data_IF_314759647319
#
_entry.id   IF_314759647319
#
_cell.length_a   1.000
_cell.length_b   1.000
_cell.length_c   1.000
_cell.angle_alpha   90.00
_cell.angle_beta   90.00
_cell.angle_gamma   90.00
#
_symmetry.space_group_name_H-M   'P 1'
#
loop_
_entity.id
_entity.type
_entity.pdbx_description
1 polymer ?
#
# COMPACT_ATOMS: atom_id res chain seq x y z
N UNK A 1 31.27 3.49 27.16
CA UNK A 1 29.68 3.19 27.97
C UNK A 1 29.64 1.65 28.03
N UNK A 2 29.73 0.73 29.60
CA UNK A 2 29.93 -0.27 29.99
C UNK A 2 28.67 -1.00 29.59
N UNK A 3 29.17 -1.97 28.66
CA UNK A 3 28.72 -2.94 27.94
C UNK A 3 28.68 -4.40 28.53
N UNK A 4 27.57 -5.22 28.71
CA UNK A 4 27.19 -6.46 29.59
C UNK A 4 28.37 -7.10 28.80
N UNK A 5 28.11 -8.82 28.67
CA UNK A 5 28.97 -9.41 28.16
C UNK A 5 27.92 -10.44 27.50
N UNK A 6 26.74 -10.54 27.27
CA UNK A 6 25.46 -10.28 26.36
C UNK A 6 25.61 -9.66 25.17
N UNK A 7 26.21 -8.92 25.14
CA UNK A 7 25.98 -7.69 24.38
C UNK A 7 27.15 -8.10 22.70
N UNK A 8 26.68 -8.63 21.40
CA UNK A 8 27.55 -9.22 20.45
C UNK A 8 27.27 -8.17 19.56
N UNK A 9 28.24 -6.83 19.09
CA UNK A 9 28.17 -6.01 18.23
C UNK A 9 28.11 -6.11 16.92
N UNK A 10 28.37 -7.08 16.58
CA UNK A 10 28.60 -8.42 15.34
C UNK A 10 26.82 -8.14 15.02
N UNK A 11 25.93 -9.02 15.50
CA UNK A 11 24.84 -8.86 15.63
C UNK A 11 23.80 -7.96 15.86
N UNK A 12 24.41 -6.65 16.98
CA UNK A 12 23.60 -5.55 16.61
C UNK A 12 24.21 -4.70 15.30
N UNK A 13 25.39 -5.14 14.52
CA UNK A 13 25.45 -4.13 13.24
C UNK A 13 24.54 -4.85 12.22
N UNK A 14 24.40 -6.00 12.00
CA UNK A 14 23.45 -6.82 11.06
C UNK A 14 21.92 -6.62 11.75
N UNK A 15 21.27 -6.29 12.82
CA UNK A 15 19.81 -5.80 13.08
C UNK A 15 19.81 -4.77 12.77
N UNK A 16 21.00 -3.81 12.73
CA UNK A 16 20.69 -1.69 12.80
C UNK A 16 21.09 -1.53 11.55
N UNK A 17 20.62 -2.87 10.56
CA UNK A 17 20.90 -2.54 8.97
C UNK A 17 19.78 -0.74 8.63
N UNK A 18 19.88 0.51 7.77
CA UNK A 18 19.21 0.79 7.51
C UNK A 18 19.70 1.99 8.82
N UNK A 19 20.23 1.81 10.28
CA UNK A 19 20.81 2.99 10.43
C UNK A 19 21.68 4.30 10.29
N UNK A 20 21.63 5.19 10.11
CA UNK A 20 22.69 6.43 9.91
C UNK A 20 23.34 6.51 11.00
N UNK A 21 24.85 7.17 10.87
CA UNK A 21 25.55 7.22 12.14
C UNK A 21 25.11 8.04 13.55
N UNK A 22 23.81 9.02 13.18
CA UNK A 22 23.00 9.47 14.30
C UNK A 22 22.10 8.64 15.01
N UNK A 23 21.30 7.77 14.03
CA UNK A 23 20.78 6.49 14.79
C UNK A 23 20.96 5.59 15.15
N UNK A 24 22.23 5.27 15.08
CA UNK A 24 23.41 4.60 16.29
C UNK A 24 23.57 4.88 17.30
N UNK A 25 23.97 6.04 17.17
CA UNK A 25 24.09 7.08 18.90
C UNK A 25 23.09 7.44 19.42
N UNK A 26 21.79 7.89 18.73
CA UNK A 26 20.33 7.91 19.46
C UNK A 26 20.19 6.72 19.91
N UNK A 27 20.74 5.37 19.49
CA UNK A 27 20.31 3.49 19.62
C UNK A 27 20.61 3.79 21.20
N UNK A 28 22.52 3.84 21.42
CA UNK A 28 23.28 3.72 22.24
C UNK A 28 22.45 4.72 23.25
N UNK A 29 22.40 5.64 23.42
CA UNK A 29 21.76 6.66 24.00
C UNK A 29 20.87 6.10 24.86
N UNK A 30 19.13 5.37 23.91
CA UNK A 30 18.45 5.58 24.46
C UNK A 30 18.84 3.88 25.02
N UNK A 31 19.45 2.91 24.64
CA UNK A 31 19.72 1.89 25.85
C UNK A 31 20.50 2.20 26.74
N UNK A 32 21.61 2.89 27.16
CA UNK A 32 22.10 3.56 28.09
C UNK A 32 20.81 3.74 29.39
N UNK A 33 19.73 4.74 28.85
CA UNK A 33 18.85 5.53 29.55
C UNK A 33 18.41 4.43 30.15
N UNK A 34 17.81 3.33 29.27
CA UNK A 34 16.83 2.08 30.18
C UNK A 34 17.53 1.55 30.84
N UNK A 35 19.13 0.92 30.68
CA UNK A 35 19.94 0.41 31.81
C UNK A 35 19.49 1.37 33.36
N UNK A 36 19.81 2.57 32.71
CA UNK A 36 19.72 3.35 34.12
C UNK A 36 18.47 3.73 34.51
N UNK A 37 17.22 3.17 33.92
CA UNK A 37 16.14 3.49 34.75
C UNK A 37 15.77 2.19 35.37
N UNK A 38 16.58 1.26 34.82
CA UNK A 38 16.44 -0.44 35.72
C UNK A 38 16.77 -0.60 36.82
N UNK A 39 18.28 0.30 37.27
CA UNK A 39 19.13 0.15 37.69
C UNK A 39 18.43 1.03 39.13
N UNK A 40 17.51 2.23 38.44
CA UNK A 40 17.29 3.10 39.68
C UNK A 40 15.97 2.46 40.48
N UNK A 41 14.93 1.30 39.60
CA UNK A 41 13.93 1.00 39.92
C UNK A 41 14.16 -0.35 41.13
N UNK A 42 15.52 -0.72 40.28
CA UNK A 42 15.91 -1.86 41.17
C UNK A 42 16.82 -1.59 42.63
N UNK A 43 16.76 -0.09 42.76
CA UNK A 43 17.09 0.37 43.60
C UNK A 43 19.08 -0.02 43.67
N UNK A 44 19.64 -0.29 42.47
CA UNK A 44 21.21 -0.48 42.62
C UNK A 44 21.79 1.18 42.49
N UNK A 45 21.02 2.03 42.00
CA UNK A 45 21.58 3.59 41.78
C UNK A 45 20.14 3.97 42.98
N UNK A 46 20.75 4.86 43.80
CA UNK A 46 20.19 5.68 44.44
C UNK A 46 21.00 7.36 44.32
N UNK A 47 19.77 7.84 43.82
CA UNK A 47 20.66 9.76 43.32
C UNK A 47 20.40 10.07 44.74
N UNK A 48 20.53 10.08 46.02
CA UNK A 48 20.53 10.51 47.42
C UNK A 48 21.59 10.15 47.91
N UNK A 49 22.97 9.38 47.22
CA UNK A 49 24.43 9.09 47.71
C UNK A 49 25.11 10.87 47.46
N UNK A 50 26.67 10.42 48.02
CA UNK A 50 27.46 11.12 47.75
C UNK A 50 27.97 10.79 46.70
N UNK A 51 28.66 11.87 45.39
CA UNK A 51 28.99 11.99 44.18
C UNK A 51 29.95 10.49 44.07
N UNK A 52 30.89 10.68 45.25
CA UNK A 52 32.20 9.30 44.89
C UNK A 52 31.14 7.93 45.34
N UNK A 53 30.18 7.36 45.61
CA UNK A 53 29.70 6.89 45.85
C UNK A 53 28.44 6.31 45.03
N UNK A 54 28.14 7.84 44.12
CA UNK A 54 27.45 7.37 43.52
C UNK A 54 27.63 7.42 41.74
N UNK A 55 29.40 7.19 41.90
CA UNK A 55 30.05 7.00 40.67
C UNK A 55 30.54 5.42 40.64
N UNK A 56 31.09 4.85 41.72
CA UNK A 56 30.49 3.63 42.02
C UNK A 56 29.46 2.47 41.91
N UNK A 57 28.72 2.75 42.21
CA UNK A 57 27.24 2.85 41.56
C UNK A 57 27.31 2.56 40.01
N UNK A 58 27.19 3.62 39.26
CA UNK A 58 27.45 4.08 37.90
C UNK A 58 28.39 3.12 36.98
N UNK A 59 29.32 2.64 37.73
CA UNK A 59 30.65 1.71 37.48
C UNK A 59 29.72 -0.16 37.15
N UNK A 60 28.64 -0.17 38.31
CA UNK A 60 28.15 -1.56 38.24
C UNK A 60 27.05 -1.18 37.19
N UNK A 61 26.29 -0.66 36.68
CA UNK A 61 25.54 -0.15 35.31
C UNK A 61 25.87 -0.89 34.43
N UNK A 62 25.46 -2.20 33.74
CA UNK A 62 26.22 -2.32 32.42
C UNK A 62 24.81 -2.41 31.28
N UNK A 63 24.86 -1.98 30.55
CA UNK A 63 24.04 -2.03 29.15
C UNK A 63 23.79 -3.91 28.32
N UNK A 64 22.92 -3.93 28.76
CA UNK A 64 22.68 -5.53 27.90
C UNK A 64 21.98 -5.21 26.02
N UNK A 65 22.02 -6.71 25.78
CA UNK A 65 21.63 -6.75 24.54
C UNK A 65 20.01 -6.52 24.62
N UNK A 66 19.57 -6.45 26.03
CA UNK A 66 18.32 -6.68 26.15
C UNK A 66 17.36 -4.90 25.77
N UNK A 67 18.28 -4.27 26.31
CA UNK A 67 18.27 -2.73 26.48
C UNK A 67 18.54 -1.93 24.96
N UNK A 68 19.40 -2.85 24.06
CA UNK A 68 19.16 -2.18 22.91
C UNK A 68 18.13 -2.96 21.81
N UNK A 69 17.58 -3.70 22.14
CA UNK A 69 16.32 -4.74 21.33
C UNK A 69 15.29 -3.74 21.58
N UNK A 70 14.86 -3.66 23.19
CA UNK A 70 13.88 -2.72 23.60
C UNK A 70 14.38 -0.98 23.35
N UNK A 71 15.44 -0.33 22.96
CA UNK A 71 15.66 0.37 22.09
C UNK A 71 15.28 0.63 20.75
N UNK A 72 15.60 -0.24 20.05
CA UNK A 72 14.87 -0.26 18.89
C UNK A 72 13.44 0.02 18.78
N UNK A 73 13.03 -0.25 19.44
CA UNK A 73 11.27 -0.48 19.37
C UNK A 73 10.80 1.42 19.33
N UNK A 74 11.56 1.82 20.00
CA UNK A 74 11.14 3.51 19.45
C UNK A 74 12.30 4.24 19.09
N UNK A 75 13.81 3.55 18.80
CA UNK A 75 14.51 4.66 18.21
C UNK A 75 14.19 3.76 16.45
N UNK A 76 12.90 4.50 15.53
CA UNK A 76 13.08 4.24 13.93
C UNK A 76 13.92 5.14 13.37
N UNK A 77 14.88 3.94 12.77
CA UNK A 77 15.76 4.70 11.35
C UNK A 77 15.22 5.79 10.71
N UNK A 78 16.21 7.04 10.83
CA UNK A 78 15.89 8.09 10.09
C UNK A 78 15.55 7.77 8.47
N UNK A 79 16.51 7.20 7.39
CA UNK A 79 16.73 6.61 6.55
C UNK A 79 15.02 5.88 6.21
N UNK A 80 14.53 5.28 7.07
CA UNK A 80 13.01 4.90 6.88
C UNK A 80 12.04 5.78 7.57
N UNK A 81 11.71 7.05 8.48
CA UNK A 81 11.37 8.15 8.47
C UNK A 81 10.00 8.58 7.37
N UNK A 82 10.65 8.66 6.34
CA UNK A 82 10.11 9.52 4.89
C UNK A 82 9.10 8.55 4.29
N UNK A 83 9.19 7.42 4.57
CA UNK A 83 8.31 6.37 4.05
C UNK A 83 7.76 5.59 4.93
N UNK A 84 6.00 5.56 4.91
CA UNK A 84 5.75 5.18 6.05
C UNK A 84 5.03 3.78 5.50
N UNK A 85 5.17 2.65 6.55
CA UNK A 85 4.74 1.62 6.75
C UNK A 85 2.96 1.88 6.96
N UNK A 86 2.34 1.45 6.28
CA UNK A 86 1.00 1.81 6.57
C UNK A 86 0.28 -0.01 6.96
N UNK A 87 -1.15 -0.09 8.49
CA UNK A 87 -1.03 -1.37 8.11
C UNK A 87 -2.33 -1.06 7.94
N UNK A 88 -2.66 -1.55 6.73
CA UNK A 88 -4.38 -0.84 6.48
C UNK A 88 -5.42 -1.45 7.22
N UNK A 89 -6.92 -1.37 7.39
CA UNK A 89 -7.91 -1.61 8.12
C UNK A 89 -8.69 -2.43 6.96
N UNK A 90 -8.75 -2.24 5.92
CA UNK A 90 -10.04 -2.24 4.60
C UNK A 90 -9.78 -3.52 4.75
N UNK A 91 -11.38 -4.32 4.78
CA UNK A 91 -11.49 -5.55 4.57
C UNK A 91 -12.04 -6.04 2.65
N UNK A 92 -12.45 -7.13 2.63
CA UNK A 92 -12.86 -7.32 1.43
C UNK A 92 -14.40 -6.99 1.53
N UNK A 93 -14.90 -6.66 2.52
CA UNK A 93 -16.66 -6.71 3.13
C UNK A 93 -16.57 -5.43 3.10
N UNK A 94 -15.40 -4.51 2.99
CA UNK A 94 -15.81 -3.25 2.87
C UNK A 94 -15.73 -2.56 1.49
N UNK A 95 -15.70 -3.43 0.69
CA UNK A 95 -15.52 -3.26 -1.02
C UNK A 95 -16.99 -3.71 -1.82
N UNK A 96 -18.14 -2.98 -2.26
CA UNK A 96 -18.81 -3.76 -2.89
C UNK A 96 -18.80 -4.31 -4.41
N UNK A 97 -19.23 -4.93 -4.53
CA UNK A 97 -18.74 -6.06 -5.76
C UNK A 97 -17.52 -6.13 -6.18
N UNK A 98 -17.09 -6.02 -7.47
CA UNK A 98 -15.81 -6.47 -8.20
C UNK A 98 -15.10 -8.34 -7.47
N UNK A 99 -16.17 -9.52 -7.45
CA UNK A 99 -15.73 -10.63 -6.80
C UNK A 99 -14.90 -11.37 -7.48
N UNK A 100 -14.84 -11.30 -9.33
CA UNK A 100 -13.63 -11.49 -9.82
C UNK A 100 -12.22 -11.11 -9.60
N UNK A 101 -12.44 -9.47 -9.35
CA UNK A 101 -11.29 -8.56 -9.37
C UNK A 101 -11.23 -9.30 -7.76
N UNK A 102 -11.54 -9.44 -6.81
CA UNK A 102 -11.19 -9.66 -5.72
C UNK A 102 -10.74 -11.18 -5.40
N UNK A 103 -11.10 -12.29 -6.48
CA UNK A 103 -10.82 -13.52 -6.42
C UNK A 103 -9.60 -13.42 -7.23
N UNK A 104 -9.33 -12.68 -7.89
CA UNK A 104 -8.05 -12.99 -9.08
C UNK A 104 -7.12 -11.87 -7.79
N UNK A 105 -7.02 -11.14 -7.36
CA UNK A 105 -6.33 -10.87 -6.22
C UNK A 105 -5.97 -11.69 -5.08
N UNK A 106 -7.01 -12.76 -4.34
CA UNK A 106 -6.76 -13.53 -3.77
C UNK A 106 -5.93 -15.06 -4.09
N UNK A 107 -6.33 -15.37 -5.24
CA UNK A 107 -5.41 -15.93 -5.76
C UNK A 107 -3.76 -15.89 -5.76
N UNK A 108 -3.70 -14.61 -6.80
CA UNK A 108 -2.17 -13.82 -7.11
C UNK A 108 -1.49 -13.42 -5.98
N UNK A 109 -2.06 -12.93 -4.81
CA UNK A 109 -1.13 -12.12 -3.86
C UNK A 109 -1.61 -13.12 -2.59
N UNK A 110 -2.83 -13.44 -1.92
CA UNK A 110 -2.70 -13.67 -1.10
C UNK A 110 -3.03 -15.15 -0.55
N UNK A 111 -3.03 -15.79 -1.35
CA UNK A 111 -2.64 -17.15 -1.57
C UNK A 111 -1.26 -17.44 -1.68
N UNK A 112 -0.35 -17.25 -2.24
CA UNK A 112 1.00 -16.74 -2.09
C UNK A 112 1.91 -17.09 -1.02
N UNK A 113 1.38 -15.56 -0.32
CA UNK A 113 1.78 -15.38 0.68
C UNK A 113 1.22 -15.99 2.07
N UNK A 114 0.00 -16.30 2.04
CA UNK A 114 -0.84 -17.07 3.31
C UNK A 114 0.39 -18.89 3.36
N UNK A 115 -0.17 -19.48 1.80
CA UNK A 115 0.58 -20.61 1.91
C UNK A 115 1.96 -20.73 0.63
N UNK A 116 3.05 -20.19 1.21
CA UNK A 116 4.01 -20.43 0.24
C UNK A 116 4.18 -21.58 -0.20
N UNK A 117 4.04 -22.60 1.14
CA UNK A 117 4.70 -23.90 0.57
C UNK A 117 3.57 -25.16 -0.11
N UNK A 118 2.31 -24.76 -0.07
CA UNK A 118 1.76 -24.64 -1.54
C UNK A 118 2.05 -24.94 -2.78
N UNK A 119 2.21 -23.36 -3.07
CA UNK A 119 3.13 -22.99 -4.08
C UNK A 119 4.19 -23.62 -4.43
N UNK A 120 5.15 -23.80 -3.69
CA UNK A 120 6.67 -24.34 -3.65
C UNK A 120 6.41 -26.07 -4.32
N UNK A 121 5.09 -26.82 -3.63
CA UNK A 121 4.80 -28.27 -3.42
C UNK A 121 3.81 -28.07 -4.94
N UNK A 122 3.42 -27.52 -5.90
CA UNK A 122 2.74 -27.38 -6.91
C UNK A 122 3.85 -26.86 -8.01
N UNK A 123 4.94 -26.67 -7.43
CA UNK A 123 6.21 -25.95 -8.90
C UNK A 123 5.46 -24.47 -9.49
N UNK A 124 4.25 -23.86 -8.95
CA UNK A 124 3.46 -22.53 -8.88
C UNK A 124 4.44 -21.22 -8.90
N UNK A 125 4.83 -20.78 -9.77
CA UNK A 125 5.38 -19.80 -9.52
C UNK A 125 4.58 -18.32 -9.02
N UNK A 126 4.25 -17.50 -7.96
CA UNK A 126 3.53 -16.59 -7.47
C UNK A 126 4.08 -15.41 -8.84
N UNK A 127 2.91 -14.30 -9.22
CA UNK A 127 3.22 -13.69 -9.81
C UNK A 127 4.23 -12.62 -8.81
N UNK A 128 5.05 -11.39 -9.59
CA UNK A 128 5.89 -10.74 -8.75
C UNK A 128 5.28 -9.41 -9.02
N UNK A 129 4.20 -9.14 -9.49
CA UNK A 129 3.33 -7.39 -9.97
C UNK A 129 2.09 -8.13 -10.77
N UNK A 130 1.42 -6.69 -9.97
CA UNK A 130 -0.24 -6.79 -10.84
C UNK A 130 -0.20 -5.24 -11.08
N UNK A 131 -0.85 -5.08 -12.12
CA UNK A 131 -0.90 -3.55 -12.68
C UNK A 131 -2.98 -3.62 -12.79
N UNK A 132 -3.55 -3.20 -11.59
CA UNK A 132 -4.84 -2.85 -11.78
C UNK A 132 -4.85 -1.51 -12.63
N UNK A 133 -5.83 -1.43 -13.41
CA UNK A 133 -6.40 -0.20 -14.72
C UNK A 133 -7.91 -0.95 -14.46
N UNK A 134 -8.42 0.95 -15.13
CA UNK A 134 -9.83 0.98 -15.12
C UNK A 134 -10.10 2.66 -14.93
N UNK A 135 -10.63 2.89 -14.81
CA UNK A 135 -12.00 4.12 -14.72
C UNK A 135 -11.34 4.96 -13.28
N UNK A 136 -11.02 5.98 -13.11
CA UNK A 136 -11.12 6.84 -11.82
C UNK A 136 -12.31 6.52 -10.56
N UNK A 137 -11.85 6.55 -9.70
CA UNK A 137 -12.78 6.16 -8.51
C UNK A 137 -13.40 5.11 -8.10
N UNK A 138 -12.98 4.17 -9.44
CA UNK A 138 -13.52 2.41 -9.26
C UNK A 138 -12.99 1.49 -8.38
N UNK A 139 -11.84 2.11 -7.25
CA UNK A 139 -11.69 1.06 -6.02
C UNK A 139 -10.48 0.74 -6.37
N UNK A 140 -9.74 1.10 -6.97
CA UNK A 140 -8.35 0.40 -7.49
C UNK A 140 -7.30 0.41 -6.22
N UNK A 141 -7.06 1.51 -5.25
CA UNK A 141 -6.79 1.37 -3.57
C UNK A 141 -7.19 1.26 -2.93
N UNK A 142 -8.17 0.78 -2.44
CA UNK A 142 -9.22 0.20 -1.72
C UNK A 142 -8.78 -1.53 -2.18
N UNK A 143 -8.58 -1.85 -3.22
CA UNK A 143 -8.79 -3.21 -3.23
C UNK A 143 -7.23 -3.74 -2.97
N UNK A 144 -5.90 -2.98 -3.18
CA UNK A 144 -4.49 -3.19 -3.02
C UNK A 144 -4.48 -2.95 -1.41
N UNK A 145 -5.17 -2.06 -0.82
CA UNK A 145 -5.13 -2.50 0.79
C UNK A 145 -5.64 -3.35 1.39
N UNK A 146 -7.06 -3.68 0.81
CA UNK A 146 -7.58 -4.95 1.57
C UNK A 146 -6.99 -5.93 1.47
N UNK A 147 -6.95 -6.33 0.03
CA UNK A 147 -5.48 -7.71 0.02
C UNK A 147 -4.20 -7.65 1.11
N UNK A 148 -3.42 -6.13 1.17
CA UNK A 148 -2.62 -6.23 2.27
C UNK A 148 -3.18 -6.35 3.49
N UNK A 149 -4.56 -5.94 4.46
CA UNK A 149 -5.23 -6.73 5.62
C UNK A 149 -5.57 -8.05 5.27
N UNK A 150 -5.60 -8.65 4.29
CA UNK A 150 -6.27 -10.37 4.61
C UNK A 150 -4.88 -10.72 4.35
N UNK A 151 -4.02 -10.62 4.02
CA UNK A 151 -2.76 -11.22 3.61
C UNK A 151 -1.57 -11.29 4.69
N UNK A 152 -2.27 -10.38 5.54
CA UNK A 152 -1.71 -9.56 7.30
C UNK A 152 0.07 -9.09 6.87
N UNK A 153 0.12 -8.52 5.67
CA UNK A 153 0.89 -8.24 4.57
C UNK A 153 0.84 -6.26 5.32
N UNK A 154 2.32 -6.18 5.43
CA UNK A 154 2.57 -4.47 5.45
C UNK A 154 2.15 -3.76 4.20
N UNK A 155 2.14 -2.45 4.08
CA UNK A 155 1.67 -1.94 2.78
C UNK A 155 2.09 -0.72 2.95
N UNK A 156 2.88 -0.54 1.58
CA UNK A 156 3.75 0.80 0.99
C UNK A 156 3.51 1.66 0.29
N UNK A 157 2.56 2.69 0.58
CA UNK A 157 1.90 3.39 -0.34
C UNK A 157 2.57 4.29 -0.97
N UNK A 158 3.14 4.08 -2.41
CA UNK A 158 3.84 5.27 -3.24
C UNK A 158 2.45 6.11 -3.99
N UNK A 159 2.66 7.29 -4.38
CA UNK A 159 2.06 8.05 -5.47
C UNK A 159 3.14 8.39 -6.26
N UNK A 160 2.92 8.35 -7.16
CA UNK A 160 3.50 8.51 -8.61
C UNK A 160 3.84 10.24 -8.39
N UNK A 161 3.24 11.49 -8.38
CA UNK A 161 3.68 12.44 -8.48
C UNK A 161 4.30 12.65 -7.16
N UNK A 162 4.49 11.82 -5.94
CA UNK A 162 4.74 12.55 -4.72
C UNK A 162 6.97 12.03 -4.96
N UNK A 163 7.34 10.78 -6.15
CA UNK A 163 8.21 10.70 -6.07
C UNK A 163 9.13 11.53 -6.60
N UNK A 164 8.18 12.35 -7.84
CA UNK A 164 8.71 13.05 -8.70
C UNK A 164 9.00 14.92 -7.46
N UNK A 165 8.06 14.86 -7.14
CA UNK A 165 7.86 16.12 -6.56
C UNK A 165 9.10 16.57 -5.05
N UNK A 166 8.80 15.41 -4.46
CA UNK A 166 9.39 15.13 -3.07
C UNK A 166 11.53 14.80 -3.33
N UNK A 167 11.76 14.02 -4.04
CA UNK A 167 13.12 13.17 -4.78
C UNK A 167 12.89 13.80 -5.85
N UNK A 168 13.01 15.04 -6.50
CA UNK A 168 13.89 16.18 -7.65
C UNK A 168 15.07 16.33 -7.95
N UNK A 169 15.79 15.08 -8.69
CA UNK A 169 17.31 14.62 -8.46
C UNK A 169 17.75 13.64 -7.64
N UNK A 170 17.02 12.60 -6.78
CA UNK A 170 17.15 11.52 -6.13
C UNK A 170 16.17 10.56 -6.48
N UNK A 171 14.90 10.65 -7.48
CA UNK A 171 13.59 9.69 -7.60
C UNK A 171 14.06 8.32 -7.74
N UNK A 172 15.57 7.92 -8.16
CA UNK A 172 15.82 6.84 -8.38
C UNK A 172 16.42 6.11 -6.82
N UNK A 173 16.87 6.83 -6.09
CA UNK A 173 17.46 6.23 -4.80
C UNK A 173 15.74 6.25 -3.86
N UNK A 174 14.95 7.11 -4.13
CA UNK A 174 13.97 6.72 -3.84
C UNK A 174 13.00 5.44 -3.72
N UNK A 175 13.32 5.22 -5.35
CA UNK A 175 12.42 3.90 -5.37
C UNK A 175 13.82 2.60 -5.11
N UNK A 176 14.63 2.93 -4.98
CA UNK A 176 15.24 1.90 -3.94
C UNK A 176 14.98 1.34 -2.83
N UNK A 177 14.79 2.66 -2.30
CA UNK A 177 14.43 2.92 -0.60
C UNK A 177 13.21 2.03 -0.31
N UNK A 178 12.46 2.15 -1.27
CA UNK A 178 10.81 2.05 -1.38
C UNK A 178 11.22 -0.03 -1.26
N UNK A 179 12.10 -0.47 -2.31
CA UNK A 179 12.13 -1.80 -2.16
C UNK A 179 12.83 -2.48 -1.33
N UNK A 180 14.11 -1.69 -0.30
CA UNK A 180 14.81 -1.91 0.36
C UNK A 180 14.23 -2.27 1.47
N UNK A 181 13.60 -1.48 1.73
CA UNK A 181 12.22 -1.03 3.12
C UNK A 181 11.01 -2.38 3.16
N UNK A 182 10.67 -2.66 1.52
CA UNK A 182 9.94 -3.63 1.43
C UNK A 182 10.14 -4.70 1.85
N UNK A 183 11.29 -5.51 1.49
CA UNK A 183 12.31 -6.41 2.12
C UNK A 183 12.35 -6.16 3.32
N UNK A 184 12.76 -5.66 4.24
CA UNK A 184 12.76 -5.46 5.70
C UNK A 184 11.48 -5.64 6.27
N UNK A 185 10.55 -5.01 6.17
CA UNK A 185 9.34 -5.62 6.60
C UNK A 185 8.34 -6.78 5.80
N UNK A 186 8.91 -7.48 5.28
CA UNK A 186 8.29 -8.46 4.50
C UNK A 186 7.03 -9.47 5.78
N UNK A 187 6.41 -10.13 5.04
CA UNK A 187 5.86 -9.48 3.90
C UNK A 187 4.75 -8.75 4.13
N UNK A 188 5.12 -8.44 2.93
CA UNK A 188 4.93 -6.64 2.29
C UNK A 188 4.18 -6.38 0.81
N UNK A 189 3.62 -5.68 0.66
CA UNK A 189 3.00 -4.96 -0.59
C UNK A 189 2.91 -3.44 -0.63
N UNK A 190 4.09 -4.00 -2.13
CA UNK A 190 4.28 -1.98 -2.23
C UNK A 190 3.14 -1.62 -3.46
N UNK A 191 2.58 -0.35 -3.29
CA UNK A 191 1.46 0.04 -3.88
C UNK A 191 2.09 1.07 -4.42
N UNK A 192 2.21 1.34 -6.16
CA UNK A 192 2.47 2.58 -6.87
C UNK A 192 0.68 3.10 -7.11
N UNK A 193 0.26 3.82 -6.89
CA UNK A 193 -0.89 4.70 -6.83
C UNK A 193 -0.34 5.56 -8.36
N UNK A 194 -1.03 5.84 -9.31
CA UNK A 194 -0.43 6.45 -10.71
C UNK A 194 0.28 6.14 -11.45
N UNK A 195 1.20 4.89 -11.57
CA UNK A 195 2.02 4.45 -12.07
C UNK A 195 2.90 4.88 -13.35
N UNK A 196 1.50 5.04 -14.13
CA UNK A 196 1.22 6.29 -14.91
C UNK A 196 2.05 7.54 -14.89
N UNK A 197 2.38 8.46 -13.84
CA UNK A 197 3.28 9.40 -13.62
C UNK A 197 4.46 9.35 -13.61
N UNK A 198 5.19 8.15 -13.23
CA UNK A 198 6.22 7.43 -12.78
C UNK A 198 6.92 6.80 -13.96
N UNK A 199 6.36 6.39 -14.81
CA UNK A 199 6.75 5.18 -15.32
C UNK A 199 6.13 5.33 -16.74
N UNK A 200 5.18 6.73 -18.16
CA UNK A 200 5.29 6.93 -19.12
C UNK A 200 5.82 5.75 -19.83
N UNK A 201 5.20 5.75 -21.04
CA UNK A 201 5.84 5.37 -22.04
C UNK A 201 6.67 6.36 -23.12
N UNK A 202 7.51 5.96 -23.71
CA UNK A 202 8.75 6.63 -24.46
C UNK A 202 7.51 7.98 -25.46
N UNK A 203 8.03 8.95 -25.58
CA UNK A 203 7.60 10.27 -26.41
C UNK A 203 6.10 10.21 -25.58
N UNK A 204 5.29 9.91 -24.56
CA UNK A 204 4.26 10.90 -24.28
C UNK A 204 4.16 11.94 -22.56
N UNK A 205 5.85 11.78 -22.13
CA UNK A 205 6.65 12.78 -22.02
C UNK A 205 7.83 13.66 -22.78
N UNK A 206 7.59 14.89 -22.13
CA UNK A 206 8.53 15.57 -22.86
C UNK A 206 10.18 14.73 -22.45
N UNK A 207 10.98 14.14 -23.61
CA UNK A 207 11.76 13.17 -23.45
C UNK A 207 13.39 13.71 -22.13
N UNK A 208 12.25 13.36 -20.99
CA UNK A 208 13.36 13.86 -19.62
C UNK A 208 14.01 12.50 -19.59
N UNK A 209 15.64 12.94 -19.41
CA UNK A 209 16.59 11.71 -18.98
C UNK A 209 16.28 11.53 -17.72
N UNK A 210 15.27 12.14 -16.52
CA UNK A 210 15.25 11.69 -15.55
C UNK A 210 14.27 10.32 -15.27
N UNK A 211 13.59 10.87 -16.02
CA UNK A 211 12.68 9.86 -16.16
C UNK A 211 12.55 8.63 -16.78
N UNK A 212 13.57 8.06 -17.58
CA UNK A 212 14.42 7.06 -18.00
C UNK A 212 14.80 6.21 -17.17
N UNK A 213 15.54 7.34 -16.18
CA UNK A 213 16.31 6.47 -15.12
C UNK A 213 15.36 5.99 -14.02
N UNK A 214 14.28 6.82 -13.57
CA UNK A 214 13.43 6.58 -12.93
C UNK A 214 12.79 4.87 -13.09
N UNK A 215 12.46 4.68 -14.67
CA UNK A 215 11.87 3.86 -15.10
C UNK A 215 12.69 2.70 -14.80
N UNK A 216 14.21 3.16 -15.61
CA UNK A 216 15.23 1.88 -15.56
C UNK A 216 15.63 1.50 -13.79
N UNK A 217 15.34 2.51 -12.82
CA UNK A 217 15.52 1.74 -11.32
C UNK A 217 14.54 0.92 -11.51
N UNK A 218 13.23 1.19 -11.42
CA UNK A 218 11.90 0.54 -11.18
C UNK A 218 12.12 -0.86 -11.80
N UNK A 219 12.73 -0.78 -13.27
CA UNK A 219 12.62 -2.42 -13.68
C UNK A 219 13.60 -3.63 -13.45
N UNK A 220 14.74 -2.42 -12.85
CA UNK A 220 15.98 -3.16 -12.28
C UNK A 220 15.28 -3.94 -10.60
N UNK A 221 14.38 -3.39 -10.17
CA UNK A 221 14.11 -3.29 -8.58
C UNK A 221 13.16 -4.70 -8.79
N UNK A 222 12.50 -4.69 -10.10
CA UNK A 222 11.57 -5.05 -10.28
C UNK A 222 11.88 -7.23 -10.21
N UNK A 223 13.04 -6.68 -11.28
CA UNK A 223 14.03 -8.02 -11.73
C UNK A 223 14.77 -8.95 -10.64
N UNK A 224 15.14 -7.76 -9.58
CA UNK A 224 16.10 -7.90 -8.28
C UNK A 224 14.71 -8.82 -7.32
N UNK A 225 13.52 -8.12 -7.26
CA UNK A 225 12.60 -8.76 -6.33
C UNK A 225 12.68 -10.73 -6.21
N UNK A 226 13.48 -11.38 -5.92
CA UNK A 226 13.39 -12.91 -5.77
C UNK A 226 12.38 -13.38 -5.44
N UNK A 227 12.39 -14.14 -5.46
CA UNK A 227 11.32 -15.30 -4.94
C UNK A 227 10.88 -15.59 -3.93
N UNK A 228 11.71 -15.39 -2.61
CA UNK A 228 11.86 -15.40 -1.61
C UNK A 228 12.13 -14.26 -0.39
N UNK A 229 11.68 -13.01 -1.10
CA UNK A 229 11.59 -12.33 -0.10
C UNK A 229 10.29 -11.58 -0.23
N UNK A 230 9.38 -12.95 0.17
CA UNK A 230 7.65 -11.80 0.11
C UNK A 230 7.17 -10.46 -0.14
N UNK A 231 7.34 -10.14 -1.12
CA UNK A 231 7.18 -8.90 -1.37
C UNK A 231 6.22 -8.93 -2.87
N UNK A 232 5.20 -8.18 -2.92
CA UNK A 232 4.68 -8.40 -4.46
C UNK A 232 4.09 -6.62 -4.43
N UNK A 233 4.96 -6.21 -5.41
CA UNK A 233 4.24 -5.19 -6.46
C UNK A 233 2.79 -4.91 -6.72
N UNK A 234 1.87 -4.01 -6.50
CA UNK A 234 1.01 -3.81 -6.51
C UNK A 234 0.84 -2.30 -7.58
N UNK A 235 0.39 -2.19 -8.64
CA UNK A 235 0.01 -0.68 -9.44
C UNK A 235 -1.23 -0.51 -9.76
N UNK A 236 -1.40 0.70 -9.57
CA UNK A 236 -3.01 1.43 -10.41
C UNK A 236 -2.78 2.50 -11.10
N UNK A 237 -3.21 2.28 -12.20
CA UNK A 237 -3.24 4.12 -13.68
C UNK A 237 -4.56 3.92 -14.15
N UNK A 238 -4.93 5.04 -14.40
CA UNK A 238 -6.39 5.61 -15.12
C UNK A 238 -5.78 5.05 -16.56
N UNK A 239 -4.53 5.56 -16.75
CA UNK A 239 -4.19 5.24 -18.04
C UNK A 239 -3.22 4.53 -19.01
N UNK A 240 -3.89 3.36 -18.75
CA UNK A 240 -2.88 2.19 -19.35
C UNK A 240 -2.08 2.18 -20.71
N UNK A 241 -2.82 3.34 -21.15
CA UNK A 241 -2.19 3.59 -22.64
C UNK A 241 -1.03 4.30 -22.22
N UNK A 242 -0.30 4.75 -21.35
CA UNK A 242 0.79 5.98 -21.28
C UNK A 242 1.78 5.25 -20.50
N UNK A 243 1.20 3.67 -19.96
CA UNK A 243 2.76 3.11 -18.91
C UNK A 243 3.65 2.01 -20.20
N UNK A 244 4.62 2.78 -19.57
CA UNK A 244 5.70 2.01 -20.33
C UNK A 244 5.71 0.68 -20.50
N UNK A 245 5.43 -0.04 -21.77
CA UNK A 245 5.57 -1.36 -22.38
C UNK A 245 6.48 -2.41 -21.44
N UNK A 246 7.66 -1.83 -21.36
CA UNK A 246 8.92 -2.61 -20.39
C UNK A 246 8.05 -3.36 -19.09
N UNK A 247 7.29 -2.64 -18.41
CA UNK A 247 6.81 -3.02 -17.31
C UNK A 247 5.75 -4.18 -17.56
N UNK A 248 4.99 -4.52 -18.48
CA UNK A 248 4.33 -5.34 -18.92
C UNK A 248 4.45 -6.63 -19.43
N UNK A 249 5.89 -6.81 -19.69
CA UNK A 249 6.44 -7.85 -20.02
C UNK A 249 6.51 -9.02 -18.89
N UNK A 250 6.43 -10.39 -19.23
CA UNK A 250 6.48 -11.41 -18.08
C UNK A 250 7.70 -10.99 -17.26
N UNK A 251 7.31 -11.76 -15.72
CA UNK A 251 8.19 -11.39 -14.65
C UNK A 251 8.51 -10.05 -14.12
N UNK A 252 7.59 -9.02 -14.80
CA UNK A 252 7.40 -7.69 -13.42
C UNK A 252 5.85 -7.71 -13.69
N UNK A 253 5.21 -6.59 -14.52
CA UNK A 253 3.79 -7.37 -13.78
C UNK A 253 3.18 -8.15 -14.33
N UNK A 254 3.25 -9.33 -14.20
CA UNK A 254 3.00 -10.52 -14.77
C UNK A 254 1.03 -10.98 -14.97
N UNK A 255 0.45 -9.83 -13.89
CA UNK A 255 -0.86 -10.05 -14.13
C UNK A 255 -1.72 -8.51 -14.73
N UNK A 256 -2.44 -8.41 -15.50
CA UNK A 256 -3.36 -7.46 -15.87
C UNK A 256 -5.03 -7.49 -15.13
N UNK A 257 -5.24 -6.88 -14.44
CA UNK A 257 -6.27 -6.90 -13.87
C UNK A 257 -7.02 -5.54 -13.90
N UNK A 258 -8.19 -5.54 -14.90
CA UNK A 258 -9.18 -4.79 -15.35
C UNK A 258 -10.36 -4.50 -13.96
N UNK A 259 -10.40 -3.27 -13.79
CA UNK A 259 -11.17 -2.95 -12.61
C UNK A 259 -12.39 -2.32 -13.39
N UNK A 260 -13.19 -2.68 -13.40
CA UNK A 260 -14.75 -1.80 -14.27
C UNK A 260 -15.51 -1.34 -13.57
N UNK A 261 -16.41 -0.46 -13.87
CA UNK A 261 -16.94 0.25 -13.02
C UNK A 261 -17.98 -0.46 -12.25
N UNK A 262 -18.86 0.02 -11.40
CA UNK A 262 -20.06 -0.75 -10.46
C UNK A 262 -21.14 -1.23 -11.23
N UNK A 263 -21.32 -2.51 -11.40
CA UNK A 263 -22.65 -2.85 -12.20
C UNK A 263 -23.76 -2.58 -11.09
N UNK A 264 -25.23 -2.95 -11.54
CA UNK A 264 -26.32 -2.59 -10.62
C UNK A 264 -26.36 -3.13 -9.04
N UNK A 265 -25.74 -4.78 -9.41
CA UNK A 265 -25.26 -5.32 -7.72
C UNK A 265 -24.47 -4.43 -6.49
N UNK A 266 -23.31 -4.32 -7.51
CA UNK A 266 -22.16 -3.33 -6.74
C UNK A 266 -22.58 -1.99 -6.67
N UNK A 267 -23.16 -1.57 -7.02
CA UNK A 267 -23.95 0.03 -6.56
C UNK A 267 -24.99 -0.28 -5.20
N UNK A 268 -25.50 -1.28 -5.50
CA UNK A 268 -26.67 -1.62 -4.35
C UNK A 268 -25.76 -1.76 -2.83
N UNK A 269 -24.29 -2.34 -2.96
CA UNK A 269 -23.91 -2.91 -1.85
C UNK A 269 -22.88 -1.60 -1.40
N UNK A 270 -22.82 -1.17 -2.52
CA UNK A 270 -21.70 0.29 -2.00
C UNK A 270 -22.47 1.22 -1.50
N UNK A 271 -23.63 1.51 -1.81
CA UNK A 271 -24.32 2.21 -1.04
C UNK A 271 -24.60 2.01 0.42
N UNK A 272 -24.98 0.24 0.55
CA UNK A 272 -25.25 -0.18 1.71
C UNK A 272 -24.15 0.04 2.44
N UNK A 273 -22.98 0.30 2.25
CA UNK A 273 -21.36 0.43 2.69
C UNK A 273 -21.34 1.60 3.47
N UNK A 274 -21.52 2.71 2.49
CA UNK A 274 -21.59 4.17 3.00
C UNK A 274 -22.61 4.37 3.52
N UNK A 275 -24.12 3.85 3.84
CA UNK A 275 -25.05 4.35 4.37
C UNK A 275 -25.09 3.43 5.56
N UNK A 276 -24.53 2.59 6.08
CA UNK A 276 -24.40 1.26 7.40
C UNK A 276 -24.34 2.54 8.75
N UNK A 277 -23.95 3.20 9.18
CA UNK A 277 -24.27 4.26 9.81
C UNK A 277 -24.59 5.09 9.95
N UNK A 278 -25.47 5.58 8.95
CA UNK A 278 -26.41 6.77 8.44
C UNK A 278 -27.63 6.29 9.02
N UNK A 279 -28.77 7.54 9.49
CA UNK A 279 -30.06 7.10 10.37
C UNK A 279 -30.86 7.32 9.27
N UNK A 280 -31.02 6.32 8.24
CA UNK A 280 -32.06 6.48 7.10
C UNK A 280 -33.59 6.57 7.60
N UNK A 281 -34.22 7.49 6.75
CA UNK A 281 -35.67 7.01 7.16
C UNK A 281 -36.48 6.21 6.28
N UNK A 282 -37.35 5.55 6.72
CA UNK A 282 -37.79 4.34 6.34
C UNK A 282 -38.40 4.24 4.47
N UNK A 283 -38.51 5.57 4.36
CA UNK A 283 -38.43 5.69 2.70
C UNK A 283 -37.44 5.67 1.75
N UNK A 284 -36.03 5.40 2.54
CA UNK A 284 -35.19 4.95 1.39
C UNK A 284 -35.31 3.61 0.89
N UNK A 285 -34.91 3.78 -0.06
CA UNK A 285 -34.68 2.50 -1.28
C UNK A 285 -33.50 2.70 -2.03
N UNK A 286 -32.97 1.53 -1.26
CA UNK A 286 -31.33 1.65 -1.91
C UNK A 286 -31.14 1.07 -3.14
N UNK A 287 -32.29 0.05 -3.34
CA UNK A 287 -32.48 -0.69 -4.83
C UNK A 287 -32.88 0.07 -5.80
N UNK A 288 -33.59 1.17 -5.39
CA UNK A 288 -34.32 1.94 -6.58
C UNK A 288 -33.00 2.90 -6.73
N UNK A 289 -32.17 3.49 -5.62
CA UNK A 289 -30.98 4.30 -6.01
C UNK A 289 -29.54 4.03 -6.40
N UNK A 290 -29.70 2.28 -6.51
CA UNK A 290 -28.90 1.84 -7.31
C UNK A 290 -29.48 1.70 -8.67
N UNK A 291 -30.30 1.80 -8.80
CA UNK A 291 -31.18 1.75 -10.39
C UNK A 291 -31.00 3.50 -11.29
N UNK A 292 -31.05 3.91 -9.87
CA UNK A 292 -30.74 5.47 -10.58
C UNK A 292 -29.42 6.31 -10.56
N UNK A 293 -28.43 5.24 -10.01
CA UNK A 293 -27.39 5.90 -10.01
C UNK A 293 -26.44 5.02 -11.10
N UNK A 294 -27.25 4.95 -12.22
CA UNK A 294 -26.45 4.16 -13.59
C UNK A 294 -25.05 5.16 -14.17
N UNK A 295 -23.65 4.52 -14.63
CA UNK A 295 -22.91 5.42 -14.63
C UNK A 295 -21.90 6.17 -13.29
N UNK A 296 -22.41 5.77 -12.32
CA UNK A 296 -21.54 6.62 -11.22
C UNK A 296 -20.16 5.05 -10.31
N UNK A 297 -19.44 5.90 -9.93
CA UNK A 297 -18.11 5.00 -9.25
C UNK A 297 -18.64 4.95 -7.99
N UNK A 298 -17.46 4.21 -7.51
CA UNK A 298 -17.82 3.95 -6.15
C UNK A 298 -17.56 5.49 -5.33
N UNK A 299 -16.33 6.34 -5.69
CA UNK A 299 -16.66 7.41 -5.73
C UNK A 299 -17.55 8.34 -5.74
N UNK A 300 -18.26 8.37 -6.77
CA UNK A 300 -19.46 9.10 -7.11
C UNK A 300 -20.70 9.07 -5.94
N UNK A 301 -20.70 7.44 -5.50
CA UNK A 301 -21.50 7.01 -4.60
C UNK A 301 -21.58 7.33 -3.13
N UNK A 302 -20.25 7.33 -2.62
CA UNK A 302 -19.07 8.00 -1.54
C UNK A 302 -20.02 9.41 -1.33
N UNK A 303 -19.63 10.07 -2.28
CA UNK A 303 -19.84 12.03 -2.21
C UNK A 303 -21.66 11.91 -2.28
N UNK A 304 -22.19 10.88 -3.06
CA UNK A 304 -24.04 11.19 -2.93
C UNK A 304 -24.53 10.82 -1.91
N UNK A 305 -23.87 9.79 -0.97
CA UNK A 305 -24.54 9.59 0.73
C UNK A 305 -24.07 10.47 1.32
N UNK A 306 -22.50 10.84 1.49
CA UNK A 306 -21.97 12.33 2.26
C UNK A 306 -22.85 13.68 1.93
N UNK A 307 -23.32 13.83 0.61
CA UNK A 307 -24.00 14.97 0.11
C UNK A 307 -25.76 14.98 0.60
N UNK A 308 -26.12 13.87 0.67
CA UNK A 308 -27.48 13.75 1.36
C UNK A 308 -27.30 13.58 2.61
N UNK A 309 -26.34 13.26 3.32
CA UNK A 309 -26.31 13.69 5.02
C UNK A 309 -26.17 14.77 5.36
N UNK A 310 -25.27 15.41 4.79
CA UNK A 310 -24.91 17.18 5.15
C UNK A 310 -26.05 17.78 4.88
N UNK A 311 -27.44 17.18 3.70
CA UNK A 311 -28.75 17.98 3.33
C UNK A 311 -29.52 17.70 4.46
N UNK A 312 -29.83 16.28 5.12
CA UNK A 312 -30.57 16.29 6.10
C UNK A 312 -29.92 16.97 7.26
N UNK A 313 -28.56 16.97 7.53
CA UNK A 313 -28.39 17.78 8.80
C UNK A 313 -28.49 19.35 8.68
N UNK A 314 -28.34 20.25 7.44
CA UNK A 314 -28.59 21.14 7.57
C UNK A 314 -30.35 21.25 7.88
N UNK A 315 -30.86 20.86 7.60
CA UNK A 315 -32.55 20.95 7.47
C UNK A 315 -33.06 20.46 9.14
N UNK A 316 -32.14 19.61 9.38
CA UNK A 316 -32.86 19.24 10.99
C UNK A 316 -31.83 19.98 12.24
N UNK A 317 -31.10 20.10 12.16
CA UNK A 317 -30.15 20.87 13.06
C UNK A 317 -28.92 19.76 13.57
N UNK A 318 -29.39 18.44 12.61
CA UNK A 318 -28.31 17.50 13.09
C UNK A 318 -28.91 16.33 13.96
N UNK A 319 -30.22 16.69 13.60
CA UNK A 319 -31.23 15.57 15.27
C UNK A 319 -32.46 14.49 13.94
N UNK A 320 -31.99 14.44 12.65
CA UNK A 320 -33.14 13.94 11.70
C UNK A 320 -32.61 12.80 11.41
N UNK A 321 -33.27 12.19 10.60
CA UNK A 321 -33.07 11.30 9.45
C UNK A 321 -32.68 11.30 7.87
N UNK A 322 -32.04 10.74 7.13
CA UNK A 322 -31.65 10.99 5.55
C UNK A 322 -32.60 10.11 5.16
N UNK A 323 -33.65 11.01 4.22
CA UNK A 323 -35.04 10.51 3.72
C UNK A 323 -34.46 10.41 2.12
N UNK A 324 -35.21 9.55 1.15
CA UNK A 324 -34.95 9.55 -0.10
C UNK A 324 -34.82 10.90 -1.06
N UNK A 325 -35.54 11.71 0.21
CA UNK A 325 -35.49 13.19 -0.87
C UNK A 325 -34.26 13.82 -0.83
N UNK A 326 -33.57 13.71 0.25
CA UNK A 326 -31.81 14.01 0.39
C UNK A 326 -31.47 13.60 -1.00
N UNK A 327 -31.44 11.95 -1.01
CA UNK A 327 -30.35 11.49 -2.17
C UNK A 327 -30.91 12.79 -3.11
N UNK A 328 -32.49 12.32 -3.22
CA UNK A 328 -32.60 12.79 -5.08
C UNK A 328 -32.10 14.52 -5.16
N UNK A 329 -31.91 15.10 -4.17
CA UNK A 329 -31.21 16.84 -4.03
C UNK A 329 -29.72 16.46 -4.08
N UNK A 330 -29.24 15.27 -3.82
CA UNK A 330 -27.95 15.23 -3.59
C UNK A 330 -27.28 14.56 -5.39
N UNK A 331 -28.36 13.83 -6.36
CA UNK A 331 -28.06 13.75 -7.48
C UNK A 331 -28.41 14.86 -8.32
N UNK A 332 -28.65 15.90 -8.01
CA UNK A 332 -28.81 16.88 -9.28
C UNK A 332 -27.50 17.72 -9.38
N UNK A 333 -26.65 17.57 -8.07
CA UNK A 333 -25.38 18.31 -7.88
C UNK A 333 -24.25 17.49 -8.26
N UNK A 334 -24.24 16.08 -8.18
CA UNK A 334 -23.29 14.89 -8.46
C UNK A 334 -23.94 14.10 -9.38
N UNK A 335 -22.91 13.84 -10.24
CA UNK A 335 -23.37 13.79 -11.29
C UNK A 335 -22.63 12.63 -11.93
N UNK A 336 -22.93 11.38 -13.11
CA UNK A 336 -21.99 10.28 -13.31
C UNK A 336 -20.50 10.36 -13.72
N UNK A 337 -20.13 9.94 -13.01
CA UNK A 337 -18.45 9.93 -13.92
C UNK A 337 -17.93 9.22 -15.10
N UNK A 338 -18.44 8.27 -14.99
CA UNK A 338 -18.47 7.31 -16.15
C UNK A 338 -19.19 7.68 -17.56
N UNK A 339 -18.91 7.57 -18.75
CA UNK A 339 -19.08 7.67 -20.10
C UNK A 339 -19.02 6.55 -20.75
N UNK A 340 -20.01 6.41 -21.36
CA UNK A 340 -19.78 4.94 -22.31
C UNK A 340 -18.80 4.76 -23.20
N UNK A 341 -18.13 6.10 -23.61
CA UNK A 341 -17.01 5.97 -24.46
C UNK A 341 -15.57 5.49 -23.74
N UNK A 342 -15.66 6.05 -22.31
CA UNK A 342 -14.66 5.85 -21.53
C UNK A 342 -14.84 4.11 -21.38
N UNK A 343 -15.75 3.41 -21.00
CA UNK A 343 -16.00 1.87 -20.93
C UNK A 343 -14.91 1.50 -22.32
N UNK A 344 -15.99 1.32 -23.41
CA UNK A 344 -15.18 1.23 -24.52
C UNK A 344 -13.44 1.45 -24.83
N UNK A 345 -12.72 2.07 -24.31
CA UNK A 345 -11.85 2.55 -24.41
C UNK A 345 -11.34 1.42 -23.85
N UNK A 346 -11.27 1.56 -22.62
CA UNK A 346 -10.87 0.07 -21.11
C UNK A 346 -10.77 -1.29 -21.93
N UNK A 347 -11.71 -1.49 -22.20
CA UNK A 347 -12.41 -2.87 -22.67
C UNK A 347 -11.87 -3.10 -24.25
N UNK A 348 -11.39 -2.17 -24.86
CA UNK A 348 -10.36 -2.20 -26.33
C UNK A 348 -9.22 -2.19 -25.93
N UNK A 349 -8.45 -1.64 -24.71
CA UNK A 349 -7.19 -1.59 -24.60
C UNK A 349 -7.01 -2.89 -23.80
N UNK A 350 -7.73 -3.56 -23.03
CA UNK A 350 -7.67 -4.80 -22.05
C UNK A 350 -7.47 -5.76 -23.50
N UNK A 351 -8.58 -5.85 -23.90
CA UNK A 351 -8.59 -7.17 -25.42
C UNK A 351 -7.21 -7.04 -26.39
N UNK A 352 -6.69 -6.01 -26.68
CA UNK A 352 -5.68 -5.70 -27.33
C UNK A 352 -4.59 -6.02 -26.23
N UNK A 353 -4.28 -5.89 -25.64
CA UNK A 353 -3.07 -6.38 -24.28
C UNK A 353 -3.44 -7.84 -24.36
N UNK A 354 -4.26 -8.84 -23.82
CA UNK A 354 -4.92 -9.70 -24.36
C UNK A 354 -4.21 -10.72 -25.19
N UNK A 355 -4.54 -10.31 -26.53
CA UNK A 355 -3.99 -10.20 -28.04
C UNK A 355 -2.01 -10.49 -27.96
N UNK A 356 -1.68 -9.35 -27.11
CA UNK A 356 -0.50 -9.06 -27.25
C UNK A 356 0.55 -10.28 -25.99
N UNK A 357 -0.47 -10.58 -25.21
CA UNK A 357 0.25 -11.59 -24.64
C UNK A 357 0.08 -13.20 -24.91
N UNK A 358 -1.00 -13.41 -25.63
CA UNK A 358 -0.86 -14.32 -26.37
C UNK A 358 0.17 -14.61 -27.64
N UNK A 359 0.22 -13.57 -27.96
CA UNK A 359 1.09 -13.39 -29.20
C UNK A 359 2.70 -13.80 -29.08
N UNK A 360 2.67 -13.06 -27.79
CA UNK A 360 4.72 -12.98 -26.86
C UNK A 360 4.48 -14.78 -26.47
N UNK A 361 4.05 -15.15 -25.88
CA UNK A 361 4.27 -16.53 -25.66
C UNK A 361 4.05 -17.56 -26.80
N UNK A 362 3.20 -17.14 -27.61
CA UNK A 362 3.48 -18.34 -28.91
C UNK A 362 5.17 -17.91 -29.51
N UNK A 363 5.76 -17.13 -29.58
CA UNK A 363 6.19 -16.70 -30.03
C UNK A 363 7.39 -16.88 -29.19
N UNK A 364 8.01 -17.44 -27.79
CA UNK A 364 8.65 -17.52 -27.46
C UNK A 364 9.39 -18.98 -27.29
N UNK A 365 10.43 -19.25 -27.98
CA UNK A 365 10.53 -20.31 -28.44
C UNK A 365 11.23 -21.69 -27.14
N UNK A 366 10.58 -22.82 -27.53
CA UNK A 366 10.56 -24.09 -26.23
C UNK A 366 11.96 -24.22 -25.92
N UNK A 367 12.59 -23.34 -25.78
CA UNK A 367 14.23 -23.37 -25.54
C UNK A 367 14.15 -23.69 -23.65
N UNK A 368 13.04 -24.54 -23.07
CA UNK A 368 13.13 -25.31 -21.74
C UNK A 368 12.69 -26.91 -22.04
N UNK A 369 13.89 -27.17 -22.15
CA UNK A 369 13.53 -28.89 -21.64
C UNK A 369 14.50 -28.90 -20.55
#
# INVERSE_FOLDING_TARGET
>A
MPLAKDVDLRKLAEITYGYTGADIAALAREAAMRALRKALQSGILNVNKEDEDLRKDLEKVKVSMNDFLEAMREIVPSALREIHIEIPKVRWNDIGGLEEVKQELREAIEWPLKYPERFRKMGIRPPKGILLFGPPGTGKTLLAKAVATESNANFIAVRGPEILSKWFGESERAIREIFKKARMAAPCVIFFDEIDAIAPARGYAEDSPAMDRIVAQLLAEMDGVSRLDNVVVIAATNRPDIVDPALLRPGRFDRIIYVPPPDLRARFEILKIHTKNMPLARDVDLEELAKMTDGYTGADIEILAREAGLLAMRETNGAGEVSMRHFLEAMKKIKPSITPEMIKFYEAWYERMKQTITRERQRAPTLYV
#
